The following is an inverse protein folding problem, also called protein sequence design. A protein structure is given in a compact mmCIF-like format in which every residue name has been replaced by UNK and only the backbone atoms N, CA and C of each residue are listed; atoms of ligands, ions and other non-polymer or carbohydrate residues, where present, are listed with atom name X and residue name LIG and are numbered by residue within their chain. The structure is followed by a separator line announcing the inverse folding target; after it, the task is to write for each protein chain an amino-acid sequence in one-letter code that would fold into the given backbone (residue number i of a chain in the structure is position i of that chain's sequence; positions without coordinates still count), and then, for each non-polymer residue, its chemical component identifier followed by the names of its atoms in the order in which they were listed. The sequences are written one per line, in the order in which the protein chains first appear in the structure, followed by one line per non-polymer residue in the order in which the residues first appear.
data_IF_918434424682
#
_entry.id   IF_918434424682
#
_cell.length_a   1.000
_cell.length_b   1.000
_cell.length_c   1.000
_cell.angle_alpha   90.00
_cell.angle_beta   90.00
_cell.angle_gamma   90.00
#
_symmetry.space_group_name_H-M   'P 1'
#
loop_
_entity.id
_entity.type
_entity.pdbx_description
1 polymer ?
#
# COMPACT_ATOMS: atom_id res chain seq x y z
N UNK A 1 6.79 -17.87 -18.64
CA UNK A 1 6.90 -16.78 -18.28
C UNK A 1 5.94 -16.47 -17.20
N UNK A 2 6.70 -16.13 -15.69
CA UNK A 2 5.48 -15.90 -14.41
C UNK A 2 5.87 -14.40 -14.44
N UNK A 3 4.12 -13.82 -13.92
CA UNK A 3 3.70 -12.22 -14.23
C UNK A 3 2.11 -12.28 -13.83
N UNK A 4 1.99 -11.11 -13.15
CA UNK A 4 0.65 -10.67 -12.80
C UNK A 4 0.16 -9.67 -14.01
N UNK A 5 -0.47 -9.61 -14.93
CA UNK A 5 -0.63 -9.05 -15.83
C UNK A 5 -2.28 -7.79 -14.92
N UNK A 6 -2.54 -8.09 -14.20
CA UNK A 6 -3.86 -7.20 -13.32
C UNK A 6 -3.05 -6.12 -11.84
N UNK A 7 -1.63 -6.06 -12.00
CA UNK A 7 -0.58 -5.19 -10.99
C UNK A 7 -0.02 -4.55 -12.12
N UNK A 8 0.91 -3.51 -11.58
CA UNK A 8 1.28 -2.33 -12.12
C UNK A 8 2.15 -2.95 -13.61
N UNK A 9 2.06 -2.08 -14.86
CA UNK A 9 2.62 -2.38 -16.04
C UNK A 9 3.92 -1.57 -15.54
N UNK A 10 5.00 -1.99 -16.54
CA UNK A 10 6.00 -1.18 -16.85
C UNK A 10 5.78 0.22 -17.15
N UNK A 11 7.12 1.00 -15.91
CA UNK A 11 6.96 2.27 -15.84
C UNK A 11 7.63 2.85 -16.94
N UNK A 12 6.33 3.42 -17.90
CA UNK A 12 7.17 4.69 -18.86
C UNK A 12 7.78 6.27 -18.39
N UNK A 13 8.44 6.43 -18.48
CA UNK A 13 8.87 7.69 -18.15
C UNK A 13 8.14 9.06 -18.60
N UNK A 14 7.83 9.25 -19.99
CA UNK A 14 7.32 9.62 -21.25
C UNK A 14 5.69 9.30 -21.29
N UNK A 15 4.67 10.11 -20.38
CA UNK A 15 3.23 9.31 -20.39
C UNK A 15 3.02 9.45 -21.82
N UNK A 16 3.52 10.06 -22.85
CA UNK A 16 3.28 10.77 -24.69
C UNK A 16 3.39 9.14 -25.37
N UNK A 17 4.33 8.43 -24.60
CA UNK A 17 4.34 7.10 -25.34
C UNK A 17 3.39 5.99 -24.59
N UNK A 18 3.35 6.29 -23.45
CA UNK A 18 2.70 5.34 -22.56
C UNK A 18 1.15 5.25 -23.68
N UNK A 19 0.49 6.87 -23.64
CA UNK A 19 -0.70 7.25 -24.10
C UNK A 19 -0.90 6.38 -25.62
N UNK A 20 -0.14 7.42 -26.20
CA UNK A 20 0.34 7.10 -27.66
C UNK A 20 0.08 5.44 -28.32
N UNK A 21 1.85 5.22 -27.85
CA UNK A 21 1.87 4.00 -28.21
C UNK A 21 2.00 2.60 -27.54
N UNK A 22 1.28 2.99 -26.08
CA UNK A 22 1.34 1.62 -25.70
C UNK A 22 2.29 1.25 -25.22
N UNK A 23 3.31 1.63 -25.18
CA UNK A 23 4.56 1.42 -24.69
C UNK A 23 4.95 0.37 -23.25
N UNK A 24 3.88 0.76 -22.27
CA UNK A 24 3.89 0.08 -21.37
C UNK A 24 3.08 -1.24 -20.90
N UNK A 25 2.43 -1.98 -22.11
CA UNK A 25 1.84 -3.09 -22.31
C UNK A 25 2.97 -4.20 -22.57
N UNK A 26 3.86 -5.19 -21.52
CA UNK A 26 4.61 -5.95 -21.60
C UNK A 26 4.29 -7.36 -22.50
N UNK A 27 5.24 -7.81 -22.94
CA UNK A 27 5.14 -8.82 -23.82
C UNK A 27 3.53 -10.12 -23.19
N UNK A 28 4.41 -10.18 -22.00
CA UNK A 28 3.08 -10.87 -21.34
C UNK A 28 1.78 -10.61 -20.96
N UNK A 29 1.30 -9.38 -20.99
CA UNK A 29 0.41 -9.03 -20.90
C UNK A 29 -0.33 -8.95 -22.99
N UNK A 30 0.57 -8.79 -23.31
CA UNK A 30 0.00 -8.80 -24.95
C UNK A 30 -0.40 -10.38 -25.19
N UNK A 31 0.52 -11.62 -24.74
CA UNK A 31 -0.11 -13.05 -24.74
C UNK A 31 -1.00 -13.17 -24.26
N UNK A 32 -1.25 -13.03 -22.97
CA UNK A 32 -2.44 -12.76 -22.26
C UNK A 32 -3.87 -11.99 -23.21
N UNK A 33 -3.72 -10.93 -23.46
CA UNK A 33 -4.44 -10.34 -24.50
C UNK A 33 -4.68 -11.10 -25.12
N UNK A 34 -3.53 -11.84 -26.76
CA UNK A 34 -3.74 -12.49 -27.64
C UNK A 34 -4.78 -13.99 -27.66
N UNK A 35 -5.12 -14.38 -26.22
CA UNK A 35 -5.20 -15.64 -25.92
C UNK A 35 -4.63 -16.59 -25.80
N UNK A 36 -3.34 -16.29 -25.24
CA UNK A 36 -2.59 -17.32 -25.31
C UNK A 36 -2.78 -18.67 -24.16
N UNK A 37 -2.78 -19.51 -24.14
CA UNK A 37 -3.10 -20.53 -22.45
C UNK A 37 -2.32 -19.80 -21.45
N UNK A 38 -2.49 -19.94 -20.59
CA UNK A 38 -1.99 -19.59 -19.78
C UNK A 38 -2.67 -20.71 -17.95
N UNK A 39 -1.64 -20.46 -17.16
CA UNK A 39 -2.06 -21.52 -15.63
C UNK A 39 -2.18 -19.85 -14.83
N UNK A 40 -3.18 -19.78 -14.32
CA UNK A 40 -3.86 -18.75 -12.95
C UNK A 40 -3.54 -19.45 -11.77
N UNK A 41 -3.00 -19.02 -11.25
CA UNK A 41 -2.54 -19.40 -9.56
C UNK A 41 -3.72 -19.06 -8.71
N UNK A 42 -4.09 -20.17 -7.97
CA UNK A 42 -5.72 -19.42 -7.55
C UNK A 42 -5.75 -19.68 -5.76
N UNK A 43 -4.26 -20.00 -5.23
CA UNK A 43 -4.36 -19.42 -3.68
C UNK A 43 -3.30 -18.93 -3.14
N UNK A 44 -3.39 -18.06 -2.03
CA UNK A 44 -2.73 -16.92 -1.63
C UNK A 44 -1.91 -17.32 -0.63
N UNK A 45 -0.99 -17.33 -0.19
CA UNK A 45 -0.70 -17.56 1.08
C UNK A 45 0.44 -16.61 1.94
N UNK A 46 0.05 -15.32 2.09
CA UNK A 46 0.74 -14.36 2.44
C UNK A 46 0.00 -13.26 3.48
N UNK A 47 -0.84 -12.85 2.91
CA UNK A 47 -1.85 -11.95 3.73
C UNK A 47 -3.39 -12.47 4.69
N UNK A 48 -3.93 -12.05 5.82
CA UNK A 48 -5.40 -12.78 5.75
C UNK A 48 -6.67 -12.55 4.95
N UNK A 49 -7.32 -13.38 5.04
CA UNK A 49 -8.51 -14.09 3.82
C UNK A 49 -9.01 -12.51 4.09
N UNK A 50 -9.77 -11.66 5.10
CA UNK A 50 -10.27 -10.53 5.17
C UNK A 50 -9.54 -9.48 4.07
N UNK A 51 -8.27 -9.31 4.22
CA UNK A 51 -7.32 -8.39 3.44
C UNK A 51 -7.24 -8.74 2.27
N UNK A 52 -7.26 -10.07 1.32
CA UNK A 52 -7.29 -10.76 0.16
C UNK A 52 -8.86 -10.54 -0.49
N UNK A 53 -9.50 -10.41 0.43
CA UNK A 53 -10.78 -9.90 0.00
C UNK A 53 -10.79 -8.49 -1.17
N UNK A 54 -10.01 -7.52 -0.36
CA UNK A 54 -9.41 -6.76 -0.88
C UNK A 54 -9.33 -6.61 -2.30
N UNK A 55 -8.59 -7.61 -2.78
CA UNK A 55 -7.99 -7.35 -4.30
C UNK A 55 -8.86 -8.81 -4.96
N UNK A 56 -8.98 -10.20 -4.50
CA UNK A 56 -9.24 -10.92 -4.92
C UNK A 56 -10.48 -11.39 -6.02
N UNK A 57 -11.20 -10.76 -6.26
CA UNK A 57 -11.93 -10.24 -7.05
C UNK A 57 -11.54 -10.30 -7.95
N UNK A 58 -10.55 -9.35 -8.14
CA UNK A 58 -9.75 -8.87 -9.90
C UNK A 58 -8.91 -10.30 -10.65
N UNK A 59 -9.44 -11.39 -9.81
CA UNK A 59 -8.86 -12.91 -10.43
C UNK A 59 -9.81 -13.81 -10.22
N UNK A 60 -9.74 -14.72 -11.32
CA UNK A 60 -11.01 -15.71 -11.23
C UNK A 60 -11.55 -16.52 -9.95
N UNK A 61 -10.61 -17.04 -9.56
CA UNK A 61 -10.77 -17.56 -8.41
C UNK A 61 -9.86 -18.05 -7.65
N UNK A 62 -9.27 -16.59 -7.00
CA UNK A 62 -7.86 -16.39 -5.90
C UNK A 62 -8.71 -16.88 -4.51
N UNK A 63 -8.41 -17.67 -3.78
CA UNK A 63 -8.22 -18.36 -2.74
C UNK A 63 -7.03 -18.36 -1.86
N UNK A 64 -7.06 -18.62 -0.78
CA UNK A 64 -6.41 -18.58 0.33
C UNK A 64 -5.28 -20.33 0.78
N UNK A 65 -4.03 -20.37 1.03
CA UNK A 65 -4.00 -21.75 1.00
C UNK A 65 -4.40 -21.84 2.76
N UNK A 66 -4.42 -23.64 2.54
CA UNK A 66 -4.31 -24.00 4.66
C UNK A 66 -3.86 -23.23 5.69
N UNK A 67 -2.26 -23.04 5.42
CA UNK A 67 -1.59 -22.35 6.47
C UNK A 67 -2.30 -20.99 6.68
N UNK A 68 -2.96 -20.07 5.51
CA UNK A 68 -3.62 -18.84 5.89
C UNK A 68 -4.75 -18.97 6.72
N UNK A 69 -5.67 -19.72 6.92
CA UNK A 69 -6.71 -20.30 7.07
C UNK A 69 -6.30 -20.76 9.07
N UNK A 70 -5.25 -21.33 9.24
CA UNK A 70 -5.17 -22.28 10.80
C UNK A 70 -3.60 -21.30 11.33
N UNK A 71 -3.21 -20.36 10.75
CA UNK A 71 -2.04 -20.18 11.44
C UNK A 71 -2.10 -19.35 12.44
N UNK A 72 -2.04 -19.04 13.70
CA UNK A 72 -2.32 -17.93 14.20
C UNK A 72 -1.85 -16.98 14.05
N UNK A 73 -0.86 -16.64 13.25
CA UNK A 73 -0.06 -15.26 12.47
C UNK A 73 -1.47 -14.56 11.74
N UNK A 74 -2.05 -15.59 11.45
CA UNK A 74 -3.44 -14.67 10.28
C UNK A 74 -4.35 -14.38 11.49
N UNK A 75 -5.23 -15.17 12.50
CA UNK A 75 -6.02 -14.89 13.09
C UNK A 75 -5.82 -14.48 14.36
N UNK A 76 -4.63 -13.81 14.88
CA UNK A 76 -4.17 -12.97 15.96
C UNK A 76 -4.20 -11.58 15.27
N UNK A 77 -5.38 -10.83 16.52
CA UNK A 77 -5.93 -9.31 16.18
C UNK A 77 -4.22 -8.43 16.12
N UNK A 78 -4.65 -7.14 15.60
CA UNK A 78 -4.25 -6.00 16.01
C UNK A 78 -4.36 -5.47 17.17
N UNK A 79 -3.71 -5.61 18.55
CA UNK A 79 -3.48 -4.85 19.57
C UNK A 79 -3.75 -3.38 19.52
N UNK A 80 -4.48 -3.34 19.97
CA UNK A 80 -5.30 -1.64 19.99
C UNK A 80 -5.61 -0.74 18.72
N UNK A 81 -6.40 -2.06 17.66
CA UNK A 81 -6.98 -1.73 16.58
C UNK A 81 -8.27 -2.29 16.52
N UNK A 82 -9.19 -1.99 16.79
CA UNK A 82 -10.42 -2.90 16.55
C UNK A 82 -10.71 -3.66 15.43
N UNK A 83 -10.35 -3.62 14.40
CA UNK A 83 -10.12 -3.99 12.76
C UNK A 83 -9.01 -4.33 12.25
N UNK A 84 -9.25 -5.23 11.63
CA UNK A 84 -7.69 -5.82 10.45
C UNK A 84 -7.55 -4.22 9.43
N UNK A 85 -8.27 -3.96 8.96
CA UNK A 85 -7.94 -3.07 7.80
C UNK A 85 -9.18 -1.66 8.03
N UNK A 86 -9.07 -0.54 7.92
CA UNK A 86 -10.13 0.16 8.29
C UNK A 86 -9.51 1.33 7.05
N UNK A 87 -11.05 1.96 6.73
CA UNK A 87 -11.16 3.43 5.45
C UNK A 87 -11.09 4.41 6.29
N UNK A 88 -9.97 5.75 6.45
CA UNK A 88 -10.22 6.42 7.47
C UNK A 88 -10.45 7.58 6.81
N UNK A 89 -11.37 7.96 7.21
CA UNK A 89 -11.90 9.60 6.49
C UNK A 89 -11.18 10.81 7.26
N UNK A 90 -10.31 11.36 6.29
CA UNK A 90 -9.46 12.46 6.98
C UNK A 90 -10.28 13.68 6.27
N UNK A 91 -11.04 14.58 7.68
CA UNK A 91 -11.53 15.69 7.11
C UNK A 91 -10.33 17.30 6.35
N UNK A 92 -10.69 18.22 5.98
CA UNK A 92 -9.58 18.98 5.93
C UNK A 92 -8.80 19.92 7.38
N UNK A 93 -7.96 19.45 7.45
CA UNK A 93 -6.70 20.39 8.41
C UNK A 93 -6.40 21.47 8.29
N UNK A 94 -6.54 22.56 9.07
CA UNK A 94 -6.33 23.71 9.16
C UNK A 94 -7.34 24.47 8.16
N UNK A 95 -8.43 24.12 7.66
CA UNK A 95 -9.27 24.56 6.26
C UNK A 95 -8.57 24.22 5.06
N UNK A 96 -7.54 23.13 5.13
CA UNK A 96 -6.71 23.08 3.95
C UNK A 96 -7.02 21.15 4.13
N UNK A 97 -6.98 20.71 2.40
CA UNK A 97 -7.22 19.09 2.41
C UNK A 97 -5.62 19.11 1.35
N UNK A 98 -5.96 18.57 0.10
CA UNK A 98 -5.26 18.17 -0.90
C UNK A 98 -4.38 20.05 -1.34
N UNK A 99 -2.91 19.72 -1.52
CA UNK A 99 -2.30 20.77 -1.33
C UNK A 99 -1.20 20.17 -2.33
N UNK A 100 -0.58 21.33 -3.54
CA UNK A 100 0.56 21.61 -4.49
C UNK A 100 1.63 22.56 -4.62
N UNK A 101 2.41 22.42 -3.50
CA UNK A 101 3.42 23.32 -3.39
C UNK A 101 4.33 23.81 -4.42
N UNK A 102 4.36 22.33 -5.01
CA UNK A 102 5.02 22.67 -6.94
C UNK A 102 4.50 21.76 -7.97
N UNK A 103 4.69 22.19 -9.21
CA UNK A 103 3.24 21.68 -9.90
C UNK A 103 3.71 19.83 -10.28
N UNK A 104 2.76 19.58 -9.94
CA UNK A 104 2.41 17.53 -10.10
C UNK A 104 3.24 17.16 -8.43
N UNK A 105 2.98 17.40 -7.70
CA UNK A 105 3.82 17.50 -6.69
C UNK A 105 2.48 17.38 -4.96
N UNK A 106 1.66 16.50 -5.13
CA UNK A 106 0.30 16.81 -4.15
C UNK A 106 0.96 16.02 -3.05
N UNK A 107 0.51 17.00 -2.37
CA UNK A 107 0.93 16.45 -0.44
C UNK A 107 -0.72 16.60 0.23
N UNK A 108 -1.22 16.20 1.06
CA UNK A 108 -1.70 16.25 2.03
C UNK A 108 -1.08 16.39 3.91
N UNK A 109 -1.58 17.41 4.90
CA UNK A 109 -1.06 17.38 5.74
C UNK A 109 -1.85 16.62 6.68
N UNK A 110 -3.16 17.24 6.87
CA UNK A 110 -4.14 16.42 7.60
C UNK A 110 -3.73 14.78 7.99
N UNK A 111 -3.69 14.29 6.71
CA UNK A 111 -3.43 12.54 6.09
C UNK A 111 -2.00 12.70 6.56
N UNK A 112 -0.55 13.03 6.58
CA UNK A 112 0.74 12.90 7.05
C UNK A 112 0.96 12.67 8.09
N UNK A 113 0.04 13.97 9.20
CA UNK A 113 -0.18 13.95 10.62
C UNK A 113 -0.69 13.04 11.07
N UNK A 114 -2.06 12.27 10.74
CA UNK A 114 -2.84 11.45 11.19
C UNK A 114 -1.52 9.84 11.20
N UNK A 115 -1.29 9.69 9.86
CA UNK A 115 -0.41 8.38 9.61
C UNK A 115 0.97 8.41 10.52
N UNK A 116 1.81 9.77 10.87
CA UNK A 116 2.70 9.44 11.77
C UNK A 116 1.92 9.51 12.91
N UNK A 117 1.00 9.91 13.85
CA UNK A 117 0.54 9.63 14.84
C UNK A 117 -0.36 8.54 15.52
N UNK A 118 -0.47 7.61 14.04
CA UNK A 118 -1.35 6.28 14.22
C UNK A 118 0.23 5.32 14.57
N UNK A 119 0.87 5.66 13.12
CA UNK A 119 2.17 4.99 13.87
C UNK A 119 3.22 5.00 15.05
N UNK A 120 3.09 6.13 15.70
CA UNK A 120 3.28 6.80 17.15
C UNK A 120 2.06 6.05 18.06
N UNK A 121 1.43 5.88 17.91
CA UNK A 121 0.46 5.00 18.65
C UNK A 121 0.67 3.49 18.80
N UNK A 122 0.92 3.10 17.59
CA UNK A 122 1.30 1.64 17.89
C UNK A 122 2.97 1.21 18.01
N UNK A 123 3.80 2.24 18.44
CA UNK A 123 4.98 2.03 19.07
C UNK A 123 4.60 2.40 20.01
N UNK A 124 3.74 3.05 20.84
CA UNK A 124 3.38 2.94 22.54
C UNK A 124 3.01 1.61 22.75
N UNK A 125 2.12 1.35 21.99
CA UNK A 125 1.54 -0.31 22.21
C UNK A 125 2.00 -1.19 22.16
N UNK A 126 3.74 -0.98 21.80
CA UNK A 126 4.89 -1.94 21.67
C UNK A 126 5.17 -2.70 20.32
N UNK A 127 4.35 -2.29 19.07
CA UNK A 127 5.00 -2.74 18.01
C UNK A 127 5.93 -2.62 17.48
N UNK A 128 6.90 -3.39 16.57
CA UNK A 128 8.11 -3.70 16.30
C UNK A 128 7.56 -2.71 15.21
N UNK A 129 8.82 -0.92 15.27
CA UNK A 129 8.55 -0.77 13.91
C UNK A 129 9.21 -1.34 12.46
N UNK A 130 10.38 -1.90 12.71
CA UNK A 130 10.75 -2.85 11.76
C UNK A 130 9.64 -3.97 11.15
N UNK A 131 8.32 -3.28 11.24
CA UNK A 131 7.13 -4.30 11.10
C UNK A 131 5.74 -3.29 10.46
N UNK A 132 6.20 -2.25 10.59
CA UNK A 132 5.46 -1.29 9.97
C UNK A 132 5.75 -0.47 8.92
N UNK A 133 5.62 -0.29 7.63
CA UNK A 133 6.15 0.41 6.37
C UNK A 133 4.50 1.54 6.38
N UNK A 134 5.28 2.50 5.70
CA UNK A 134 3.92 3.81 5.39
C UNK A 134 3.93 3.56 3.75
N UNK A 135 2.93 3.43 3.02
CA UNK A 135 2.82 3.80 1.68
C UNK A 135 2.00 4.98 1.15
N UNK A 136 2.03 5.62 0.02
CA UNK A 136 1.48 6.56 -0.13
C UNK A 136 1.82 6.31 -1.91
N UNK A 137 0.49 6.92 -2.23
CA UNK A 137 0.58 7.18 -3.68
C UNK A 137 1.39 8.43 -4.70
N UNK A 138 1.44 8.99 -3.79
CA UNK A 138 2.55 10.05 -4.61
C UNK A 138 4.28 10.65 -3.63
N UNK A 139 4.84 11.25 -4.42
CA UNK A 139 6.23 11.33 -4.08
C UNK A 139 6.39 12.42 -2.76
N UNK A 140 5.43 13.50 -3.63
CA UNK A 140 5.00 14.50 -2.38
C UNK A 140 4.60 14.30 -0.84
N UNK A 141 3.95 13.39 -1.41
CA UNK A 141 3.07 12.79 -0.05
C UNK A 141 4.24 12.28 0.97
N UNK A 142 4.83 10.86 0.19
CA UNK A 142 6.01 10.25 0.54
C UNK A 142 6.74 11.51 1.33
N UNK A 143 7.42 12.61 0.86
CA UNK A 143 8.63 13.48 1.29
C UNK A 143 7.87 14.41 2.14
N UNK A 144 6.38 14.86 2.07
CA UNK A 144 6.38 15.21 3.69
C UNK A 144 5.65 14.15 4.99
N UNK A 145 5.38 12.65 4.82
CA UNK A 145 5.18 11.98 5.29
C UNK A 145 6.89 12.07 6.53
N UNK A 146 8.06 12.10 5.73
CA UNK A 146 9.05 11.78 6.40
C UNK A 146 9.59 12.78 6.67
N UNK A 147 9.28 13.90 6.76
CA UNK A 147 9.67 15.39 7.08
C UNK A 147 8.87 15.60 8.27
N UNK A 148 7.37 14.84 8.71
CA UNK A 148 6.64 14.79 9.77
C UNK A 148 7.37 13.80 10.90
N UNK A 149 7.28 12.25 10.17
CA UNK A 149 7.85 11.23 10.95
C UNK A 149 9.46 12.01 11.58
N UNK A 150 10.49 12.92 10.99
CA UNK A 150 11.69 13.13 11.89
C UNK A 150 11.06 14.55 12.65
N UNK A 151 10.28 15.34 12.49
CA UNK A 151 9.81 16.42 13.30
C UNK A 151 9.25 15.60 14.73
N UNK A 152 8.77 14.50 14.67
CA UNK A 152 7.73 13.81 15.51
C UNK A 152 8.05 12.85 16.44
N UNK A 153 8.86 11.53 15.21
CA UNK A 153 9.08 10.70 15.87
C UNK A 153 10.45 10.39 16.32
N UNK A 154 11.18 10.23 15.42
CA UNK A 154 12.22 9.90 14.51
C UNK A 154 13.54 9.93 15.72
N UNK A 155 13.57 11.09 16.62
CA UNK A 155 14.77 11.32 17.78
C UNK A 155 14.28 10.82 18.60
N UNK A 156 12.89 10.38 19.27
CA UNK A 156 12.44 9.88 20.17
C UNK A 156 12.59 8.12 20.79
N UNK A 157 13.08 7.87 21.79
CA UNK A 157 13.28 6.26 21.89
C UNK A 157 12.63 5.31 22.06
N UNK A 158 11.66 5.48 22.28
CA UNK A 158 10.05 5.18 21.96
C UNK A 158 9.55 4.41 20.56
N UNK A 159 9.93 5.69 19.75
CA UNK A 159 9.28 5.75 18.70
C UNK A 159 10.15 5.16 17.35
N UNK A 160 11.86 5.71 16.98
CA UNK A 160 12.09 5.67 16.28
C UNK A 160 11.52 6.11 14.61
N UNK A 161 12.21 5.53 13.58
CA UNK A 161 11.48 5.45 12.68
C UNK A 161 10.71 3.89 11.86
N UNK A 162 9.74 4.22 10.83
CA UNK A 162 9.07 2.94 10.71
C UNK A 162 10.34 2.37 9.24
N UNK A 163 10.03 1.15 9.08
CA UNK A 163 10.74 0.32 8.05
C UNK A 163 10.73 0.95 6.38
N UNK A 164 10.12 1.12 5.99
CA UNK A 164 9.43 1.97 4.45
C UNK A 164 9.21 2.79 4.81
#
# INVERSE_FOLDING_TARGET
MIGDHHQLPPVVQNMAFQKYSRLDQSLFSRFVRLGTPYVELDAQGRARPSIAALYNWRYRALGDLPRVRESPEFLSSNPGLGYEYQLVDVQDFMGRGESEPRPYYYQNLGEAEYVVSLYCFMRLMGYPAAKISILTTYNGQKDLIRDVVERRCAYHPLFGRPHK
#
